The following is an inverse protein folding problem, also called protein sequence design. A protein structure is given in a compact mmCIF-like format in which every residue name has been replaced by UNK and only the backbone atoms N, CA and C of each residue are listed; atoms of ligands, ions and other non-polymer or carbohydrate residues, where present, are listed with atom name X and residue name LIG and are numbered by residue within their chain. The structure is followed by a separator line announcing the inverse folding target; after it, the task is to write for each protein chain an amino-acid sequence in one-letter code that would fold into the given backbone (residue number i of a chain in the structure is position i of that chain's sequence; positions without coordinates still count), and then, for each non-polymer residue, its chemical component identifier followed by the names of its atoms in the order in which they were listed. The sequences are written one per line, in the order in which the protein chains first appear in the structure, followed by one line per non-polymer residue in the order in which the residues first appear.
data_IF_566877758060
#
_entry.id   IF_566877758060
#
_cell.length_a   1.000
_cell.length_b   1.000
_cell.length_c   1.000
_cell.angle_alpha   90.00
_cell.angle_beta   90.00
_cell.angle_gamma   90.00
#
_symmetry.space_group_name_H-M   'P 1'
#
loop_
_entity.id
_entity.type
_entity.pdbx_description
1 polymer ?
#
# COMPACT_ATOMS: atom_id res chain seq x y z
N UNK A 1 4.63 0.29 11.72
CA UNK A 1 3.11 0.57 11.47
C UNK A 1 2.62 0.10 10.19
N UNK A 2 3.00 0.48 9.01
CA UNK A 2 3.24 0.07 7.89
C UNK A 2 3.82 -1.26 7.22
N UNK A 3 4.47 -1.83 7.77
CA UNK A 3 5.00 -3.15 7.37
C UNK A 3 4.56 -4.00 6.47
N UNK A 4 3.07 -4.42 7.04
CA UNK A 4 2.47 -5.72 6.54
C UNK A 4 1.14 -5.32 5.32
N UNK A 5 1.67 -3.73 5.01
CA UNK A 5 0.84 -3.31 3.78
C UNK A 5 1.53 -3.68 2.19
N UNK A 6 2.41 -4.06 2.62
CA UNK A 6 3.67 -4.63 1.26
C UNK A 6 3.20 -5.76 0.89
N UNK A 7 3.14 -6.59 1.90
CA UNK A 7 2.95 -8.16 2.00
C UNK A 7 1.10 -8.08 1.50
N UNK A 8 0.46 -7.12 1.29
CA UNK A 8 -1.44 -6.86 1.44
C UNK A 8 -1.46 -6.64 -0.10
N UNK A 9 -0.86 -6.06 -0.49
CA UNK A 9 -0.47 -5.45 -2.23
C UNK A 9 -0.40 -6.05 -3.00
N UNK A 10 0.53 -7.19 -2.42
CA UNK A 10 1.53 -8.54 -3.13
C UNK A 10 0.36 -9.12 -2.98
N UNK A 11 -0.01 -10.11 -1.87
CA UNK A 11 -1.74 -10.64 -2.16
C UNK A 11 -2.99 -10.04 -2.92
N UNK A 12 -3.13 -8.57 -2.59
CA UNK A 12 -4.51 -8.39 -3.61
C UNK A 12 -4.03 -7.97 -5.13
N UNK A 13 -2.84 -7.92 -5.48
CA UNK A 13 -2.73 -8.16 -6.93
C UNK A 13 -2.37 -9.77 -7.37
N UNK A 14 -2.10 -10.32 -6.60
CA UNK A 14 -2.38 -11.67 -6.72
C UNK A 14 -4.08 -12.39 -7.09
N UNK A 15 -4.62 -11.77 -5.87
CA UNK A 15 -5.84 -12.10 -6.01
C UNK A 15 -7.35 -11.47 -7.56
N UNK A 16 -6.35 -10.26 -8.16
CA UNK A 16 -6.86 -9.59 -9.08
C UNK A 16 -5.71 -10.89 -10.32
N UNK A 17 -4.68 -11.05 -10.10
CA UNK A 17 -4.61 -12.47 -11.25
C UNK A 17 -5.36 -13.54 -11.52
N UNK A 18 -5.45 -14.17 -10.23
CA UNK A 18 -6.32 -15.04 -10.15
C UNK A 18 -7.79 -14.98 -10.68
N UNK A 19 -8.54 -13.55 -10.65
CA UNK A 19 -9.77 -13.37 -11.10
C UNK A 19 -9.51 -13.22 -12.57
N UNK A 20 -8.77 -12.23 -12.72
CA UNK A 20 -8.28 -12.51 -14.49
C UNK A 20 -8.57 -14.06 -15.13
N UNK A 21 -7.45 -14.72 -14.82
CA UNK A 21 -7.25 -16.34 -15.18
C UNK A 21 -8.28 -16.82 -15.14
N UNK A 22 -8.94 -16.61 -14.26
CA UNK A 22 -10.57 -17.30 -14.15
C UNK A 22 -11.67 -17.31 -15.09
N UNK A 23 -11.65 -15.87 -15.77
CA UNK A 23 -12.27 -15.45 -16.79
C UNK A 23 -12.06 -15.83 -18.21
N UNK A 24 -10.71 -15.48 -18.23
CA UNK A 24 -9.79 -15.66 -19.31
C UNK A 24 -9.23 -17.27 -19.61
N UNK A 25 -9.62 -18.20 -19.08
CA UNK A 25 -9.24 -19.82 -18.62
C UNK A 25 -7.92 -20.07 -18.54
N UNK A 26 -7.41 -19.05 -17.89
CA UNK A 26 -5.84 -19.60 -17.65
C UNK A 26 -5.21 -20.06 -16.27
N UNK A 27 -4.23 -20.04 -16.10
CA UNK A 27 -3.15 -21.16 -15.37
C UNK A 27 -3.67 -19.75 -14.37
N UNK A 28 -3.94 -19.96 -12.75
CA UNK A 28 -4.37 -19.04 -11.63
C UNK A 28 -3.33 -19.56 -10.98
N UNK A 29 -1.68 -20.05 -11.08
CA UNK A 29 -0.96 -20.91 -10.40
C UNK A 29 0.25 -19.72 -10.00
N UNK A 30 0.08 -18.91 -10.37
CA UNK A 30 1.06 -17.68 -10.22
C UNK A 30 0.77 -16.34 -9.34
N UNK A 31 -0.93 -15.98 -9.84
CA UNK A 31 -2.23 -15.73 -8.58
C UNK A 31 -2.27 -15.86 -7.23
N UNK A 32 -2.39 -17.49 -7.39
CA UNK A 32 -1.98 -18.00 -6.02
C UNK A 32 -0.36 -18.13 -5.15
N UNK A 33 0.27 -18.21 -6.16
CA UNK A 33 1.67 -17.90 -5.35
C UNK A 33 1.70 -16.52 -4.97
N UNK A 34 1.48 -15.77 -5.66
CA UNK A 34 1.57 -14.03 -5.15
C UNK A 34 0.37 -13.92 -3.71
N UNK A 35 -0.44 -14.51 -3.77
CA UNK A 35 -1.76 -14.53 -2.71
C UNK A 35 -1.30 -15.06 -1.24
N UNK A 36 -0.25 -16.28 -1.83
CA UNK A 36 0.35 -17.39 -0.34
C UNK A 36 1.62 -16.63 0.15
N UNK A 37 2.35 -15.62 -0.78
CA UNK A 37 3.27 -14.95 -0.69
C UNK A 37 3.39 -13.57 0.35
N UNK A 38 2.28 -13.26 -0.50
CA UNK A 38 1.96 -11.68 0.45
C UNK A 38 1.35 -11.71 1.79
N UNK A 39 0.20 -12.92 1.32
CA UNK A 39 -0.49 -13.19 2.96
C UNK A 39 0.61 -13.51 4.09
N UNK A 40 1.68 -14.64 3.76
CA UNK A 40 2.63 -14.76 4.72
C UNK A 40 3.52 -13.13 5.25
N UNK A 41 4.10 -12.86 4.37
CA UNK A 41 4.77 -11.32 4.83
C UNK A 41 3.62 -10.16 5.05
N UNK A 42 2.90 -9.76 5.25
CA UNK A 42 1.79 -9.11 5.91
C UNK A 42 1.67 -9.96 6.99
N UNK A 43 1.17 -11.35 7.05
CA UNK A 43 1.45 -11.51 8.85
C UNK A 43 2.55 -11.21 9.49
N UNK A 44 3.76 -11.27 8.46
CA UNK A 44 5.09 -11.59 9.50
C UNK A 44 4.99 -9.81 9.38
N UNK A 45 4.93 -9.06 8.43
CA UNK A 45 4.95 -7.19 8.29
C UNK A 45 4.13 -7.18 10.32
N UNK A 46 3.08 -7.88 10.10
CA UNK A 46 1.89 -7.25 11.08
C UNK A 46 2.72 -7.58 12.68
N UNK A 47 2.76 -8.77 12.43
CA UNK A 47 3.70 -9.28 13.85
C UNK A 47 4.81 -8.79 13.98
N UNK A 48 5.35 -8.27 13.42
CA UNK A 48 6.93 -7.48 13.37
C UNK A 48 6.34 -6.29 14.22
N UNK A 49 5.32 -5.86 13.61
CA UNK A 49 4.90 -4.43 14.13
C UNK A 49 3.98 -4.29 15.10
N UNK A 50 3.48 -5.83 16.28
CA UNK A 50 2.69 -5.65 17.43
C UNK A 50 3.43 -5.03 18.65
N UNK A 51 4.71 -5.34 18.85
CA UNK A 51 5.42 -4.72 19.66
C UNK A 51 5.19 -3.05 19.97
N UNK A 52 5.12 -2.46 18.83
CA UNK A 52 4.79 -1.10 18.54
C UNK A 52 4.01 -0.59 18.55
N UNK A 53 2.23 -1.44 18.46
CA UNK A 53 1.38 -1.38 18.43
C UNK A 53 0.50 -1.41 19.88
N UNK A 54 1.14 -2.48 20.22
CA UNK A 54 0.56 -2.73 22.10
C UNK A 54 1.63 -2.38 23.17
N UNK A 55 3.07 -1.34 23.00
CA UNK A 55 3.74 -0.92 24.02
C UNK A 55 2.81 0.47 24.95
N UNK A 56 2.84 -0.07 26.09
CA UNK A 56 2.93 1.11 27.03
C UNK A 56 4.00 2.47 27.28
N UNK A 57 4.54 2.50 26.18
CA UNK A 57 6.09 3.36 26.33
C UNK A 57 5.07 4.94 25.66
N UNK A 58 6.35 5.61 26.20
CA UNK A 58 5.46 7.53 26.15
C UNK A 58 5.85 7.64 24.81
N UNK A 59 4.81 7.99 23.87
CA UNK A 59 5.25 8.23 22.47
C UNK A 59 6.44 9.17 22.46
N UNK A 60 7.17 9.22 21.46
CA UNK A 60 8.50 10.05 21.29
C UNK A 60 7.76 11.35 20.53
N UNK A 61 8.51 12.72 21.07
CA UNK A 61 7.97 13.68 20.37
C UNK A 61 8.16 13.82 18.92
N UNK A 62 7.94 14.45 17.96
CA UNK A 62 8.06 15.28 16.39
C UNK A 62 9.34 15.30 16.14
N UNK A 63 10.22 14.65 16.02
CA UNK A 63 11.70 14.99 16.18
C UNK A 63 11.75 15.71 14.80
N UNK A 64 11.66 14.97 13.53
CA UNK A 64 11.73 15.02 12.25
C UNK A 64 10.71 16.18 11.41
N UNK A 65 10.38 17.12 11.56
CA UNK A 65 9.49 17.57 11.31
C UNK A 65 9.86 18.31 9.72
N UNK A 66 10.68 18.70 9.38
CA UNK A 66 11.19 18.84 8.47
C UNK A 66 11.13 17.64 6.87
N UNK A 67 12.01 16.59 7.58
CA UNK A 67 11.61 16.06 6.34
C UNK A 67 10.04 14.91 6.15
N UNK A 68 9.29 15.16 7.52
CA UNK A 68 8.23 14.57 7.41
C UNK A 68 7.41 15.48 6.55
N UNK A 69 7.42 16.92 6.19
CA UNK A 69 6.66 18.26 5.62
C UNK A 69 7.10 17.90 4.01
N UNK A 70 8.64 18.17 3.98
CA UNK A 70 8.94 17.81 2.13
C UNK A 70 8.52 16.31 2.09
N UNK A 71 8.16 15.08 2.75
CA UNK A 71 7.39 14.13 2.40
C UNK A 71 5.78 13.85 2.53
N UNK A 72 5.52 15.10 3.02
CA UNK A 72 3.52 15.14 2.78
C UNK A 72 3.85 16.00 1.54
N UNK A 73 4.71 17.05 0.85
CA UNK A 73 4.41 17.62 -0.19
C UNK A 73 4.73 17.15 -1.54
N UNK A 74 5.80 15.97 -1.58
CA UNK A 74 6.37 15.66 -2.71
C UNK A 74 5.35 14.27 -2.90
N UNK A 75 4.66 13.80 -1.83
CA UNK A 75 3.87 12.44 -2.08
C UNK A 75 2.46 12.19 -3.06
N UNK A 76 1.96 13.27 -3.02
CA UNK A 76 0.84 13.23 -3.55
C UNK A 76 1.07 13.41 -4.73
N UNK A 77 2.12 14.23 -5.49
CA UNK A 77 2.45 14.55 -6.99
C UNK A 77 3.26 13.46 -6.90
N UNK A 78 3.70 12.27 -6.31
CA UNK A 78 4.19 11.07 -6.94
C UNK A 78 3.22 10.04 -6.80
N UNK A 79 2.32 9.96 -6.01
CA UNK A 79 1.31 9.04 -6.30
C UNK A 79 0.39 9.42 -7.33
N UNK A 80 0.14 11.02 -7.88
CA UNK A 80 -0.77 11.13 -8.86
C UNK A 80 -0.10 10.15 -10.39
N UNK A 81 0.98 10.86 -10.55
CA UNK A 81 1.84 10.69 -11.32
C UNK A 81 2.36 9.16 -12.01
N UNK A 82 2.58 8.53 -10.93
CA UNK A 82 2.72 7.03 -10.97
C UNK A 82 1.71 6.20 -11.43
N UNK A 83 0.25 6.39 -10.76
CA UNK A 83 -0.66 6.02 -11.48
C UNK A 83 -1.35 6.34 -12.85
N UNK A 84 -0.85 7.55 -13.22
CA UNK A 84 -1.42 8.12 -14.97
C UNK A 84 -0.31 7.51 -15.35
N UNK A 85 1.31 7.41 -15.07
CA UNK A 85 1.92 6.60 -15.86
C UNK A 85 1.53 4.62 -15.83
N UNK A 86 1.05 4.41 -14.96
CA UNK A 86 0.85 3.05 -14.68
C UNK A 86 -0.47 3.15 -15.68
N UNK A 87 -1.81 3.37 -15.72
CA UNK A 87 -2.70 3.94 -16.40
C UNK A 87 -2.27 3.91 -17.66
N UNK A 88 -1.58 4.52 -18.55
CA UNK A 88 -0.91 4.67 -19.53
C UNK A 88 0.09 3.85 -20.13
N UNK A 89 0.92 2.98 -19.16
CA UNK A 89 1.25 1.80 -19.78
C UNK A 89 -0.08 0.23 -19.70
N UNK A 90 -0.90 0.30 -19.16
CA UNK A 90 -2.17 -0.73 -19.26
C UNK A 90 -3.07 -0.27 -20.42
N UNK A 91 -2.81 1.21 -20.77
CA UNK A 91 -3.62 1.14 -21.59
C UNK A 91 -3.76 0.47 -23.20
N UNK A 92 -1.61 1.30 -23.51
CA UNK A 92 -0.82 1.11 -24.21
C UNK A 92 -0.28 -0.15 -24.27
N UNK A 93 -0.66 -0.98 -23.19
CA UNK A 93 -0.82 -2.81 -23.68
C UNK A 93 -1.96 -3.45 -24.38
N UNK A 94 -3.02 -2.34 -23.26
CA UNK A 94 -4.15 -2.90 -24.41
C UNK A 94 -4.85 -2.42 -25.82
N UNK A 95 -4.30 -1.47 -26.16
CA UNK A 95 -4.11 -1.00 -27.25
C UNK A 95 -3.43 -1.11 -28.85
N UNK A 96 -2.19 -1.82 -28.31
CA UNK A 96 -0.91 -2.53 -28.97
C UNK A 96 -0.88 -3.98 -29.39
N UNK A 97 -1.50 -4.87 -28.08
CA UNK A 97 -1.62 -6.24 -28.19
C UNK A 97 -2.81 -6.47 -28.63
N UNK A 98 -2.43 -7.51 -30.25
CA UNK A 98 -3.19 -7.47 -30.76
C UNK A 98 -4.31 -8.59 -30.74
N UNK A 99 -5.65 -8.43 -30.44
CA UNK A 99 -6.82 -9.59 -29.66
C UNK A 99 -6.45 -10.84 -30.26
N UNK A 100 -5.88 -12.01 -29.49
CA UNK A 100 -5.90 -12.70 -29.72
C UNK A 100 -4.45 -13.53 -29.68
N UNK A 101 -3.52 -12.61 -29.59
CA UNK A 101 -2.12 -12.68 -30.12
C UNK A 101 -1.50 -13.34 -28.95
N UNK A 102 -1.48 -12.47 -27.06
CA UNK A 102 -1.10 -12.32 -25.72
C UNK A 102 -2.24 -12.80 -24.94
N UNK A 103 -3.03 -13.70 -24.84
CA UNK A 103 -3.79 -13.71 -23.63
C UNK A 103 -3.40 -13.88 -22.51
N UNK A 104 -2.29 -14.47 -22.08
CA UNK A 104 -1.21 -14.24 -20.78
C UNK A 104 -1.03 -13.17 -20.14
N UNK A 105 -1.21 -11.70 -21.14
CA UNK A 105 -0.98 -10.72 -21.12
C UNK A 105 -2.02 -10.37 -19.73
N UNK A 106 -3.40 -10.75 -20.45
CA UNK A 106 -4.01 -9.86 -19.48
C UNK A 106 -4.34 -10.10 -18.10
N UNK A 107 -3.93 -11.29 -17.35
CA UNK A 107 -3.85 -11.08 -15.91
C UNK A 107 -3.16 -10.90 -15.51
N UNK A 108 -1.65 -10.31 -16.35
CA UNK A 108 -0.76 -9.38 -15.86
C UNK A 108 -0.98 -8.06 -15.59
N UNK A 109 -1.99 -7.87 -16.35
CA UNK A 109 -2.27 -6.08 -16.67
C UNK A 109 -3.25 -5.94 -15.05
N UNK A 110 -4.49 -7.16 -14.83
CA UNK A 110 -4.98 -7.21 -13.76
C UNK A 110 -4.73 -7.07 -12.68
N UNK A 111 -3.57 -7.78 -12.51
CA UNK A 111 -2.45 -7.63 -11.14
C UNK A 111 -1.97 -5.96 -10.86
N UNK A 112 -0.99 -5.69 -12.24
CA UNK A 112 -0.93 -4.01 -12.64
C UNK A 112 -1.70 -3.40 -11.83
N UNK A 113 -3.03 -3.27 -12.37
CA UNK A 113 -4.03 -2.13 -12.25
C UNK A 113 -4.45 -2.25 -10.73
N UNK A 114 -4.60 -3.01 -9.68
CA UNK A 114 -4.25 -3.03 -8.52
C UNK A 114 -3.16 -2.79 -7.58
N UNK A 115 -2.20 -2.83 -8.04
CA UNK A 115 -0.41 -2.82 -7.33
C UNK A 115 -0.73 -1.04 -7.36
N UNK A 116 -0.41 0.00 -8.41
CA UNK A 116 -0.02 1.20 -8.44
C UNK A 116 -1.21 2.00 -7.59
N UNK A 117 -2.68 1.44 -7.50
CA UNK A 117 -3.26 2.20 -6.74
C UNK A 117 -3.38 2.11 -4.47
N UNK A 118 -3.01 0.32 -4.87
CA UNK A 118 -2.88 0.27 -3.69
C UNK A 118 -1.80 0.56 -3.00
N UNK A 119 -0.45 0.85 -3.87
CA UNK A 119 0.98 1.34 -3.53
C UNK A 119 0.70 3.41 -3.50
N UNK A 120 -0.33 3.76 -4.28
CA UNK A 120 -0.89 5.01 -3.98
C UNK A 120 -1.43 5.55 -2.41
N UNK A 121 -2.61 4.35 -2.27
CA UNK A 121 -2.92 4.25 -0.70
C UNK A 121 -1.74 4.24 0.40
N UNK A 122 -0.83 3.50 0.24
CA UNK A 122 0.13 3.12 1.48
C UNK A 122 0.61 4.67 1.68
N UNK A 123 1.15 5.04 0.60
CA UNK A 123 1.79 6.26 0.61
C UNK A 123 0.66 7.71 1.20
N UNK A 124 -0.11 7.56 0.53
CA UNK A 124 -1.06 8.88 1.15
C UNK A 124 -1.38 8.30 2.94
N UNK A 125 -1.49 6.70 3.36
CA UNK A 125 -2.16 6.69 4.68
C UNK A 125 -0.63 6.83 5.62
N UNK A 126 0.53 6.64 4.87
CA UNK A 126 1.63 6.83 6.07
C UNK A 126 1.94 8.27 5.73
N UNK A 127 1.61 9.33 4.88
CA UNK A 127 1.63 10.70 4.56
C UNK A 127 0.53 11.35 5.86
N UNK A 128 -0.80 10.33 5.82
CA UNK A 128 -1.42 10.75 7.00
C UNK A 128 -1.75 10.78 8.38
N UNK A 129 -0.65 9.57 8.29
CA UNK A 129 -0.08 9.37 9.59
C UNK A 129 0.84 9.97 10.49
N UNK A 130 2.00 10.45 9.12
CA UNK A 130 2.65 11.56 9.33
C UNK A 130 2.27 13.21 10.21
N UNK A 131 1.53 13.66 9.61
CA UNK A 131 0.74 14.52 9.38
C UNK A 131 -0.25 14.95 10.69
N UNK A 132 -0.40 13.58 11.05
CA UNK A 132 -1.58 13.73 12.25
C UNK A 132 -0.49 13.49 13.50
N UNK A 133 0.51 13.46 13.56
CA UNK A 133 1.73 12.94 15.01
C UNK A 133 1.60 13.78 15.63
N UNK A 134 2.01 15.06 15.76
CA UNK A 134 1.91 16.16 16.17
C UNK A 134 0.51 16.41 17.29
N UNK A 135 -0.49 16.83 16.27
CA UNK A 135 -2.14 16.81 17.02
C UNK A 135 -2.18 15.44 18.29
N UNK A 136 -1.74 14.12 17.68
CA UNK A 136 -1.76 13.17 18.64
C UNK A 136 -1.01 12.81 19.89
N UNK A 137 0.12 13.77 19.24
CA UNK A 137 0.67 13.83 20.31
C UNK A 137 0.59 14.86 21.52
N UNK A 138 0.19 15.93 21.38
CA UNK A 138 -0.53 16.91 21.85
C UNK A 138 -1.68 16.30 23.29
N UNK A 139 -2.82 15.08 22.24
CA UNK A 139 -3.74 14.95 22.63
C UNK A 139 -3.44 14.00 23.88
N UNK A 140 -2.17 13.32 23.59
CA UNK A 140 -2.01 12.43 24.67
C UNK A 140 -0.93 12.81 25.68
N UNK A 141 -0.51 14.08 25.70
CA UNK A 141 0.28 15.08 26.65
C UNK A 141 -1.32 15.55 27.80
N UNK A 142 -2.21 16.24 26.96
CA UNK A 142 -3.61 16.30 27.30
C UNK A 142 -4.14 15.70 28.11
N UNK A 143 -4.11 14.30 27.76
CA UNK A 143 -4.90 13.27 28.51
C UNK A 143 -4.39 13.15 30.27
N UNK A 144 -2.89 13.55 30.20
CA UNK A 144 -2.30 12.91 30.90
C UNK A 144 -1.54 13.66 31.88
N UNK A 145 -2.09 15.11 31.43
CA UNK A 145 -1.66 16.61 32.98
C UNK A 145 -2.69 16.08 34.13
N UNK A 146 -2.38 15.86 34.95
CA UNK A 146 -3.43 15.95 36.10
C UNK A 146 -3.69 17.40 36.40
N UNK A 147 -5.06 17.77 36.44
CA UNK A 147 -5.62 19.28 36.70
C UNK A 147 -6.04 20.56 36.21
N UNK A 148 -7.03 19.52 34.68
CA UNK A 148 -7.93 20.39 34.47
C UNK A 148 -9.01 20.17 34.12
N UNK A 149 -9.85 19.54 35.57
CA UNK A 149 -10.84 19.77 35.79
C UNK A 149 -11.35 20.57 37.23
#
# INVERSE_FOLDING_TARGET
MASWMYGAIIAASGAAYVLASAVTGHDAGTGMGMIVFGAAMAAVGWLASAPKRFTRKIPKPAMDVPRAEQAIRINKGVVVASNIVMAAIILAAAVFAPRGTAPDVVPILAALSVWAPLLGFLILRTTRFLSERGPRYDLWLHDRKPGSR
#
